data_IF_336919482629
#
_entry.id   IF_336919482629
#
_cell.length_a   1.000
_cell.length_b   1.000
_cell.length_c   1.000
_cell.angle_alpha   90.00
_cell.angle_beta   90.00
_cell.angle_gamma   90.00
#
_symmetry.space_group_name_H-M   'P 1'
#
loop_
_entity.id
_entity.type
_entity.pdbx_description
1 polymer ?
#
# COMPACT_ATOMS: atom_id res chain seq x y z
N UNK A 1 -8.93 15.59 23.39
CA UNK A 1 -9.52 16.94 22.80
C UNK A 1 -10.00 16.91 21.68
N UNK A 2 -11.15 17.81 21.67
CA UNK A 2 -12.13 17.57 20.57
C UNK A 2 -11.90 18.35 19.36
N UNK A 3 -12.35 17.80 18.27
CA UNK A 3 -11.92 18.18 16.45
C UNK A 3 -12.13 19.74 16.34
N UNK A 4 -11.11 20.23 15.56
CA UNK A 4 -10.76 21.26 15.42
C UNK A 4 -10.30 21.79 14.18
N UNK A 5 -9.69 20.54 13.35
CA UNK A 5 -8.87 21.17 12.04
C UNK A 5 -9.88 21.49 11.42
N UNK A 6 -10.93 20.80 11.30
CA UNK A 6 -12.43 21.38 10.46
C UNK A 6 -12.99 22.81 10.23
N UNK A 7 -12.44 23.34 11.89
CA UNK A 7 -12.51 25.14 12.13
C UNK A 7 -11.93 25.91 11.50
N UNK A 8 -10.53 25.14 10.91
CA UNK A 8 -9.46 26.18 10.13
C UNK A 8 -10.50 26.38 8.40
N UNK A 9 -11.18 26.01 8.31
CA UNK A 9 -11.85 25.98 6.74
C UNK A 9 -12.57 27.48 6.91
N UNK A 10 -13.25 27.51 8.34
CA UNK A 10 -13.69 29.58 8.13
C UNK A 10 -12.74 30.24 7.82
N UNK A 11 -11.50 30.50 8.85
CA UNK A 11 -10.77 31.12 8.35
C UNK A 11 -9.89 31.24 6.91
N UNK A 12 -10.02 30.22 6.90
CA UNK A 12 -9.23 29.90 5.14
C UNK A 12 -9.88 30.16 3.91
N UNK A 13 -11.27 30.15 4.07
CA UNK A 13 -12.28 30.98 3.38
C UNK A 13 -12.22 32.10 2.79
N UNK A 14 -12.09 32.82 4.72
CA UNK A 14 -12.22 34.53 4.59
C UNK A 14 -11.10 34.67 3.86
N UNK A 15 -9.89 34.13 3.52
CA UNK A 15 -8.78 34.59 3.39
C UNK A 15 -8.00 34.77 1.94
N UNK A 16 -8.89 32.94 1.30
CA UNK A 16 -8.91 32.68 -0.01
C UNK A 16 -9.73 32.60 -0.97
N UNK A 17 -11.33 32.90 -0.58
CA UNK A 17 -12.47 32.80 -1.39
C UNK A 17 -12.71 33.59 -2.22
N UNK A 18 -12.16 34.70 -2.27
CA UNK A 18 -12.38 35.97 -3.19
C UNK A 18 -11.52 35.38 -4.58
N UNK A 19 -10.20 34.80 -4.33
CA UNK A 19 -9.84 33.88 -5.26
C UNK A 19 -10.03 32.50 -5.68
N UNK A 20 -10.66 31.58 -4.91
CA UNK A 20 -10.84 30.09 -5.21
C UNK A 20 -12.16 30.25 -4.51
N UNK A 21 -13.60 30.70 -5.41
CA UNK A 21 -15.12 30.33 -5.30
C UNK A 21 -15.46 29.46 -5.08
N UNK A 22 -15.01 28.09 -5.48
CA UNK A 22 -15.04 26.75 -5.37
C UNK A 22 -14.73 26.29 -3.64
N UNK A 23 -13.76 26.81 -2.68
CA UNK A 23 -13.59 26.73 -1.80
C UNK A 23 -15.24 26.84 -0.63
N UNK A 24 -15.75 27.90 -0.73
CA UNK A 24 -17.04 28.26 -0.61
C UNK A 24 -17.79 27.50 -0.65
N UNK A 25 -17.57 26.86 -2.15
CA UNK A 25 -19.16 26.06 -2.71
C UNK A 25 -19.22 24.77 -2.36
N UNK A 26 -18.09 24.32 -1.72
CA UNK A 26 -18.09 23.37 -1.28
C UNK A 26 -17.54 22.67 0.51
N UNK A 27 -17.40 24.09 0.88
CA UNK A 27 -17.35 24.46 2.28
C UNK A 27 -17.81 22.96 3.10
N UNK A 28 -18.88 22.90 3.08
CA UNK A 28 -19.69 21.31 4.06
C UNK A 28 -19.16 20.75 3.95
N UNK A 29 -19.06 19.96 2.45
CA UNK A 29 -18.20 19.13 2.47
C UNK A 29 -16.77 18.78 2.69
N UNK A 30 -16.16 19.77 2.74
CA UNK A 30 -14.79 19.76 3.02
C UNK A 30 -14.46 19.79 4.81
N UNK A 31 -15.56 20.91 5.13
CA UNK A 31 -15.54 20.72 6.63
C UNK A 31 -15.93 19.11 7.36
N UNK A 32 -17.17 18.54 6.92
CA UNK A 32 -17.76 18.04 6.91
C UNK A 32 -16.22 16.00 6.71
N UNK A 33 -15.53 16.08 5.50
CA UNK A 33 -14.64 15.08 5.24
C UNK A 33 -13.59 15.28 6.16
N UNK A 34 -12.92 16.50 6.56
CA UNK A 34 -11.98 16.87 7.39
C UNK A 34 -12.70 16.25 9.24
N UNK A 35 -13.35 16.88 9.68
CA UNK A 35 -14.39 16.62 10.83
C UNK A 35 -13.67 14.43 10.68
N UNK A 36 -14.72 14.06 9.63
CA UNK A 36 -14.80 12.31 10.38
C UNK A 36 -12.96 12.12 9.74
N UNK A 37 -12.04 12.51 9.07
CA UNK A 37 -10.93 11.77 8.97
C UNK A 37 -10.29 12.26 10.54
N UNK A 38 -10.44 13.50 11.04
CA UNK A 38 -9.73 14.12 11.89
C UNK A 38 -10.52 12.82 12.99
N UNK A 39 -11.67 12.74 13.10
CA UNK A 39 -11.96 11.95 14.15
C UNK A 39 -11.26 10.30 14.28
N UNK A 40 -11.36 9.95 13.00
CA UNK A 40 -11.04 8.40 12.45
C UNK A 40 -9.21 8.46 12.85
N UNK A 41 -8.82 9.59 12.50
CA UNK A 41 -7.29 9.63 12.73
C UNK A 41 -6.96 9.80 14.47
N UNK A 42 -7.63 11.28 15.06
CA UNK A 42 -7.41 10.73 16.53
C UNK A 42 -7.63 9.46 16.91
N UNK A 43 -8.05 8.26 16.60
CA UNK A 43 -8.41 7.35 17.15
C UNK A 43 -7.58 6.33 16.94
N UNK A 44 -6.87 6.15 15.89
CA UNK A 44 -5.47 5.44 15.31
C UNK A 44 -4.11 6.55 15.94
N UNK A 45 -4.39 7.39 16.02
CA UNK A 45 -2.89 8.51 17.22
C UNK A 45 -2.81 8.26 18.02
N UNK A 46 -4.13 7.85 19.12
CA UNK A 46 -3.97 7.81 21.00
C UNK A 46 -3.56 6.19 20.89
N UNK A 47 -3.85 5.45 19.80
CA UNK A 47 -3.10 4.17 20.20
C UNK A 47 -2.02 3.67 19.51
N UNK A 48 -1.62 4.75 18.33
CA UNK A 48 0.15 4.61 18.00
C UNK A 48 1.12 5.52 18.70
N UNK A 49 0.45 6.13 19.81
CA UNK A 49 1.21 7.36 20.32
C UNK A 49 1.23 6.31 21.41
N UNK A 50 0.75 5.56 22.49
CA UNK A 50 1.03 4.72 23.13
C UNK A 50 1.77 3.39 22.78
N UNK A 51 1.59 2.97 21.75
CA UNK A 51 2.48 1.65 21.02
C UNK A 51 4.08 2.59 20.94
N UNK A 52 4.21 3.49 20.48
CA UNK A 52 5.24 4.57 20.02
C UNK A 52 5.60 4.72 21.73
N UNK A 53 4.89 5.28 22.43
CA UNK A 53 5.89 5.33 23.83
C UNK A 53 6.16 3.94 24.36
N UNK A 54 5.36 2.82 24.21
CA UNK A 54 5.57 1.63 24.78
C UNK A 54 7.24 0.72 24.12
N UNK A 55 7.36 1.15 23.18
CA UNK A 55 8.39 1.01 22.17
C UNK A 55 9.57 1.89 22.37
N UNK A 56 9.56 2.75 22.63
CA UNK A 56 10.32 3.96 22.99
C UNK A 56 10.85 3.67 24.72
N UNK A 57 9.77 3.07 25.16
CA UNK A 57 10.30 2.55 27.38
C UNK A 57 10.65 1.58 27.27
N UNK A 58 10.47 0.22 26.39
CA UNK A 58 10.92 -0.69 26.05
C UNK A 58 12.41 -1.06 25.19
N UNK A 59 12.85 0.36 24.49
CA UNK A 59 14.27 0.01 24.24
C UNK A 59 15.51 0.42 25.40
N UNK A 60 16.12 -0.52 25.75
CA UNK A 60 17.10 -0.51 26.45
C UNK A 60 18.54 0.47 26.75
N UNK A 61 18.40 0.92 27.59
CA UNK A 61 19.45 2.04 27.98
C UNK A 61 20.70 2.17 27.12
N UNK A 62 21.10 0.94 26.51
CA UNK A 62 21.98 0.76 25.35
C UNK A 62 21.64 -0.02 24.53
N UNK A 63 22.04 0.87 22.91
CA UNK A 63 22.13 -0.14 22.00
C UNK A 63 23.25 0.45 21.18
N UNK A 64 23.90 -0.48 20.87
CA UNK A 64 25.47 -0.59 19.93
C UNK A 64 25.78 0.98 19.74
N UNK A 65 26.34 0.94 19.20
CA UNK A 65 27.14 1.80 18.19
C UNK A 65 27.24 1.56 17.02
N UNK A 66 26.15 1.12 16.71
CA UNK A 66 26.12 0.70 14.46
C UNK A 66 26.38 2.10 13.89
N UNK A 67 27.33 2.56 13.28
CA UNK A 67 27.50 3.50 12.53
C UNK A 67 26.52 4.05 11.87
N UNK A 68 25.46 4.93 12.39
CA UNK A 68 24.51 5.72 11.36
C UNK A 68 24.83 5.97 10.18
N UNK A 69 24.64 5.42 9.09
CA UNK A 69 24.53 6.42 7.92
C UNK A 69 23.39 7.36 8.14
N UNK A 70 24.27 8.53 8.19
CA UNK A 70 24.14 9.93 7.49
C UNK A 70 22.45 10.64 8.49
N UNK A 71 23.10 10.64 9.72
CA UNK A 71 22.16 11.61 10.69
C UNK A 71 22.81 13.01 9.80
N UNK A 72 22.10 13.39 8.96
CA UNK A 72 21.97 15.03 9.11
C UNK A 72 21.14 15.75 10.32
N UNK A 73 22.46 16.00 11.20
CA UNK A 73 22.35 17.04 11.87
C UNK A 73 21.94 16.57 13.73
N UNK A 74 23.12 16.63 14.29
CA UNK A 74 22.74 16.45 15.59
C UNK A 74 22.54 15.03 16.26
N UNK A 75 23.70 14.68 17.33
CA UNK A 75 23.28 14.21 18.85
C UNK A 75 21.97 13.38 18.93
N UNK A 76 21.99 12.36 18.09
CA UNK A 76 20.73 11.26 18.46
C UNK A 76 21.69 9.72 18.88
N UNK A 77 21.35 9.91 20.27
CA UNK A 77 21.98 8.87 21.33
C UNK A 77 21.07 7.73 20.97
N UNK A 78 20.01 7.36 20.60
CA UNK A 78 19.27 5.90 20.75
C UNK A 78 18.88 6.27 19.42
N UNK A 79 18.35 5.16 18.81
CA UNK A 79 17.38 4.72 17.36
C UNK A 79 16.50 3.65 17.79
N UNK A 80 15.46 4.12 16.86
CA UNK A 80 14.66 3.15 16.86
C UNK A 80 14.30 2.55 15.66
N UNK A 81 14.62 0.62 15.93
CA UNK A 81 14.39 0.22 14.87
C UNK A 81 13.35 -0.04 13.62
N UNK A 82 13.99 -0.49 12.17
CA UNK A 82 12.86 0.19 11.05
C UNK A 82 11.82 -1.16 11.62
N UNK A 83 11.73 -1.75 12.11
CA UNK A 83 10.80 -3.09 12.30
C UNK A 83 9.77 -2.54 13.45
N UNK A 84 10.12 -2.36 14.00
CA UNK A 84 9.49 -1.21 15.26
C UNK A 84 8.79 0.16 14.35
N UNK A 85 9.40 0.73 13.63
CA UNK A 85 8.57 1.88 12.81
C UNK A 85 7.86 1.69 11.30
N UNK A 86 8.67 0.27 10.98
CA UNK A 86 7.12 -0.75 10.23
C UNK A 86 5.82 -1.18 10.66
N UNK A 87 6.24 -1.67 11.73
CA UNK A 87 4.61 -1.93 12.58
C UNK A 87 4.00 -1.24 12.53
N UNK A 88 4.34 0.13 13.50
CA UNK A 88 3.58 1.42 13.63
C UNK A 88 3.34 1.48 11.99
N UNK A 89 3.77 1.40 10.85
CA UNK A 89 3.00 2.22 9.40
C UNK A 89 2.29 0.94 9.42
N UNK A 90 2.25 -0.22 9.09
CA UNK A 90 2.03 -1.31 8.48
C UNK A 90 0.48 -1.84 9.37
N UNK A 91 0.14 -1.88 10.69
CA UNK A 91 -0.75 -2.35 11.25
C UNK A 91 -1.48 -1.16 12.11
N UNK A 92 -1.31 0.23 12.40
CA UNK A 92 -1.40 1.16 12.81
C UNK A 92 -1.95 2.35 11.98
N UNK A 93 -1.45 2.44 10.99
CA UNK A 93 -1.66 3.49 9.90
C UNK A 93 -0.72 4.59 10.09
N UNK A 94 -0.19 4.57 11.40
CA UNK A 94 0.76 5.68 11.81
C UNK A 94 1.85 6.45 10.83
N UNK A 95 1.92 7.61 10.69
CA UNK A 95 3.10 8.03 9.45
C UNK A 95 4.60 7.69 9.71
N UNK A 96 5.34 7.47 9.33
CA UNK A 96 6.84 7.69 9.28
C UNK A 96 6.97 9.23 9.89
N UNK A 97 6.89 10.03 9.44
CA UNK A 97 7.11 10.93 9.32
C UNK A 97 6.68 11.62 11.00
N UNK A 98 5.73 11.47 10.94
CA UNK A 98 5.08 11.37 12.69
C UNK A 98 5.99 10.90 13.59
N UNK A 99 6.47 9.75 13.42
CA UNK A 99 7.52 9.05 14.14
C UNK A 99 8.68 9.53 14.12
N UNK A 100 9.15 10.10 13.25
CA UNK A 100 10.29 10.73 12.96
C UNK A 100 10.42 12.07 13.70
N UNK A 101 9.61 12.66 14.05
CA UNK A 101 9.28 13.81 14.49
C UNK A 101 9.29 13.75 16.29
N UNK A 102 8.51 13.13 16.72
CA UNK A 102 7.91 12.47 18.32
C UNK A 102 10.07 11.64 18.32
N UNK A 103 10.09 11.07 17.79
CA UNK A 103 11.44 10.58 17.73
C UNK A 103 12.72 11.73 18.08
N UNK A 104 12.66 12.61 17.25
CA UNK A 104 13.46 13.58 17.32
C UNK A 104 13.65 14.62 18.73
N UNK A 105 11.96 15.14 19.05
CA UNK A 105 11.55 15.92 20.17
C UNK A 105 12.05 15.02 21.75
N UNK A 106 12.79 13.48 21.32
CA UNK A 106 13.09 12.84 22.26
C UNK A 106 14.25 12.70 22.31
N UNK A 107 14.99 13.60 21.52
CA UNK A 107 16.71 12.94 20.81
C UNK A 107 16.78 11.69 20.53
N UNK A 108 15.79 10.83 19.77
CA UNK A 108 15.95 9.61 19.38
C UNK A 108 16.14 9.72 17.68
N UNK A 109 16.39 9.11 17.25
CA UNK A 109 16.79 8.69 15.82
C UNK A 109 15.52 7.56 15.53
N UNK A 110 15.30 7.23 13.79
CA UNK A 110 14.81 6.15 13.26
C UNK A 110 15.47 5.34 12.34
N UNK A 111 15.78 4.49 12.39
CA UNK A 111 16.30 3.51 11.47
C UNK A 111 15.57 2.90 9.83
N UNK A 112 15.80 4.27 9.13
CA UNK A 112 15.08 4.82 7.77
C UNK A 112 15.49 3.34 6.82
N UNK A 113 16.59 2.92 6.72
CA UNK A 113 17.48 1.66 6.27
C UNK A 113 16.68 0.48 6.31
N UNK A 114 16.53 -0.24 8.10
CA UNK A 114 15.33 -0.96 8.41
C UNK A 114 14.34 -0.89 7.82
N UNK A 115 13.51 0.07 7.98
CA UNK A 115 12.13 0.35 7.54
C UNK A 115 11.92 0.14 6.05
N UNK A 116 12.83 0.41 5.13
CA UNK A 116 13.00 0.32 3.56
C UNK A 116 13.01 -1.42 3.62
N UNK A 117 14.40 -1.79 4.17
CA UNK A 117 13.76 -3.37 4.14
C UNK A 117 12.90 -4.23 4.60
N UNK A 118 12.23 -3.62 5.68
CA UNK A 118 11.10 -4.31 6.07
C UNK A 118 10.06 -4.08 5.59
N UNK A 119 9.55 -3.09 4.17
CA UNK A 119 8.75 -2.44 3.69
C UNK A 119 8.73 -3.21 2.26
N UNK A 120 10.39 -3.36 1.83
CA UNK A 120 10.56 -4.03 0.57
C UNK A 120 10.03 -5.95 0.47
N UNK A 121 10.47 -6.62 2.23
CA UNK A 121 10.41 -7.43 2.15
C UNK A 121 8.57 -7.89 1.94
N UNK A 122 7.86 -7.19 2.98
CA UNK A 122 6.48 -7.04 2.27
C UNK A 122 6.20 -7.26 1.21
N UNK A 123 6.54 -6.30 0.23
CA UNK A 123 6.40 -6.16 -1.28
C UNK A 123 6.54 -7.36 -1.83
N UNK A 124 7.48 -7.97 -1.55
CA UNK A 124 7.83 -8.79 -2.35
C UNK A 124 6.72 -10.59 -1.70
N UNK A 125 6.85 -10.31 -0.22
CA UNK A 125 5.63 -11.65 0.02
C UNK A 125 4.26 -11.18 -0.65
N UNK A 126 3.69 -9.98 -0.46
CA UNK A 126 2.61 -9.62 -1.25
C UNK A 126 2.94 -9.84 -2.72
N UNK A 127 3.65 -10.02 -3.45
CA UNK A 127 3.92 -10.35 -4.99
C UNK A 127 4.24 -11.29 -5.16
N UNK A 128 5.00 -12.93 -3.70
CA UNK A 128 4.46 -14.38 -3.83
C UNK A 128 3.30 -14.80 -3.76
N UNK A 129 2.33 -13.79 -3.37
CA UNK A 129 1.17 -14.92 -2.14
C UNK A 129 0.37 -14.21 -3.50
N UNK A 130 0.09 -13.15 -4.59
CA UNK A 130 -0.61 -12.27 -5.48
C UNK A 130 0.00 -13.65 -6.51
N UNK A 131 0.90 -14.28 -6.67
CA UNK A 131 0.68 -15.46 -7.76
C UNK A 131 -0.52 -16.49 -7.78
N UNK A 132 -1.77 -15.98 -7.40
CA UNK A 132 -2.81 -16.70 -7.79
C UNK A 132 -2.49 -16.94 -9.83
N UNK A 133 -2.79 -18.46 -9.86
CA UNK A 133 -2.41 -19.04 -10.91
C UNK A 133 -3.03 -18.62 -12.11
N UNK A 134 -2.41 -17.60 -13.12
CA UNK A 134 -2.53 -17.15 -13.99
C UNK A 134 -2.08 -18.71 -14.48
N UNK A 135 -2.75 -20.07 -14.95
CA UNK A 135 -2.68 -21.18 -15.78
C UNK A 135 -1.97 -20.75 -17.15
N UNK A 136 -0.76 -20.32 -16.99
CA UNK A 136 0.22 -20.29 -18.10
C UNK A 136 0.53 -21.38 -18.76
N UNK A 137 -0.54 -22.30 -18.61
CA UNK A 137 -0.69 -23.55 -19.83
C UNK A 137 -0.74 -23.48 -20.82
N UNK A 138 -0.95 -22.09 -21.53
CA UNK A 138 -1.18 -21.80 -22.95
C UNK A 138 0.07 -22.12 -23.64
N UNK A 139 0.27 -23.85 -24.13
CA UNK A 139 0.95 -24.29 -25.14
C UNK A 139 1.38 -22.81 -26.25
N UNK A 140 2.17 -22.49 -26.49
CA UNK A 140 2.75 -21.46 -26.92
C UNK A 140 2.24 -22.47 -28.55
N UNK A 141 1.08 -22.16 -29.27
CA UNK A 141 0.37 -22.68 -30.51
C UNK A 141 1.28 -20.98 -31.27
N UNK A 142 1.60 -21.03 -31.88
CA UNK A 142 2.15 -20.26 -33.08
C UNK A 142 1.13 -20.25 -34.31
N UNK A 143 -0.09 -19.16 -33.77
CA UNK A 143 -1.54 -19.47 -34.44
C UNK A 143 -1.94 -17.93 -34.37
N UNK A 144 -2.16 -17.66 -35.39
CA UNK A 144 -2.85 -16.17 -35.67
C UNK A 144 -4.11 -16.09 -35.70
N UNK A 145 -4.94 -15.70 -35.02
CA UNK A 145 -6.41 -15.67 -35.34
C UNK A 145 -6.56 -14.16 -35.26
N UNK A 146 -7.55 -13.97 -36.24
CA UNK A 146 -8.44 -12.48 -36.48
C UNK A 146 -9.07 -12.64 -35.75
N UNK A 147 -9.31 -11.22 -34.64
CA UNK A 147 -10.68 -11.17 -34.15
C UNK A 147 -11.85 -10.50 -34.78
N UNK A 148 -12.80 -11.33 -35.22
CA UNK A 148 -14.01 -10.53 -35.96
C UNK A 148 -15.15 -10.05 -34.82
N UNK A 149 -15.26 -9.92 -33.46
CA UNK A 149 -16.15 -9.89 -32.56
C UNK A 149 -16.46 -8.34 -32.41
N UNK A 150 -16.20 -6.99 -33.40
CA UNK A 150 -16.78 -6.08 -32.91
C UNK A 150 -17.87 -6.54 -34.94
N UNK A 151 -17.87 -7.29 -35.43
CA UNK A 151 -18.70 -7.23 -36.24
C UNK A 151 -19.97 -8.13 -36.31
N UNK A 152 -19.34 -9.30 -35.70
CA UNK A 152 -20.34 -10.58 -35.93
C UNK A 152 -20.29 -11.28 -34.78
N UNK A 153 -21.32 -11.93 -34.07
CA UNK A 153 -21.07 -12.62 -32.62
C UNK A 153 -21.33 -14.16 -32.97
N UNK A 154 -21.05 -14.42 -34.46
CA UNK A 154 -21.33 -15.86 -34.70
C UNK A 154 -20.34 -16.27 -36.25
N UNK A 155 -19.41 -16.96 -35.73
CA UNK A 155 -18.39 -17.56 -36.99
C UNK A 155 -18.46 -19.03 -37.25
N UNK A 156 -17.23 -18.89 -38.27
CA UNK A 156 -16.96 -21.08 -38.42
C UNK A 156 -15.51 -20.84 -38.31
N UNK A 157 -15.37 -21.63 -37.47
CA UNK A 157 -13.61 -21.85 -37.39
C UNK A 157 -13.22 -23.18 -37.82
N UNK A 158 -11.59 -23.32 -37.89
CA UNK A 158 -11.77 -24.69 -38.24
C UNK A 158 -10.50 -25.27 -36.36
N UNK A 159 -10.94 -26.85 -36.10
CA UNK A 159 -9.89 -26.86 -35.67
C UNK A 159 -8.50 -27.43 -35.92
N UNK A 160 -7.93 -26.72 -35.43
CA UNK A 160 -6.25 -26.51 -35.55
C UNK A 160 -5.28 -27.50 -34.05
N UNK A 161 -6.37 -27.63 -33.16
CA UNK A 161 -5.23 -28.72 -32.15
C UNK A 161 -6.54 -29.28 -31.25
N UNK A 162 -6.14 -30.27 -30.40
CA UNK A 162 -6.95 -30.49 -29.11
C UNK A 162 -5.92 -31.10 -28.21
N UNK A 163 -6.16 -30.05 -26.83
CA UNK A 163 -5.43 -30.29 -25.81
C UNK A 163 -5.63 -31.08 -25.03
N UNK A 164 -4.91 -32.31 -24.00
CA UNK A 164 -5.39 -32.48 -22.96
C UNK A 164 -4.34 -31.99 -21.76
N UNK A 165 -4.78 -31.54 -20.77
CA UNK A 165 -4.05 -31.28 -19.65
C UNK A 165 -2.78 -29.96 -20.32
N UNK A 166 -2.96 -29.38 -21.16
CA UNK A 166 -1.53 -28.37 -22.30
C UNK A 166 -0.95 -29.45 -22.91
N UNK A 167 -1.60 -30.56 -23.23
CA UNK A 167 -0.50 -31.29 -24.29
C UNK A 167 -1.41 -31.37 -25.45
N UNK A 168 -0.88 -31.77 -26.63
CA UNK A 168 -1.68 -31.62 -28.17
C UNK A 168 -1.99 -32.98 -27.57
N UNK A 169 -3.05 -33.41 -28.44
CA UNK A 169 -3.21 -34.97 -28.99
C UNK A 169 -4.27 -34.84 -29.80
N UNK A 170 -4.47 -35.78 -30.20
CA UNK A 170 -5.05 -36.50 -31.36
C UNK A 170 -6.27 -36.89 -31.27
N UNK A 171 -6.90 -36.97 -30.22
CA UNK A 171 -8.59 -37.37 -29.75
C UNK A 171 -8.53 -37.56 -28.51
N UNK A 172 -9.75 -37.37 -28.11
CA UNK A 172 -10.10 -36.96 -26.77
C UNK A 172 -11.04 -37.70 -26.22
N UNK A 173 -11.20 -39.07 -25.78
CA UNK A 173 -11.86 -40.24 -25.19
C UNK A 173 -13.32 -39.42 -24.04
N UNK A 174 -14.33 -40.08 -24.51
CA UNK A 174 -15.74 -39.80 -23.35
C UNK A 174 -14.99 -39.20 -22.16
N UNK A 175 -15.43 -38.55 -21.46
CA UNK A 175 -15.31 -38.10 -19.93
C UNK A 175 -13.90 -37.49 -19.85
N UNK A 176 -13.31 -37.63 -20.75
CA UNK A 176 -11.92 -36.84 -20.89
C UNK A 176 -11.90 -35.20 -20.88
N UNK A 177 -11.26 -34.33 -20.34
CA UNK A 177 -11.23 -32.92 -20.24
C UNK A 177 -10.34 -32.32 -21.17
N UNK A 178 -10.42 -31.37 -22.28
CA UNK A 178 -9.52 -30.97 -23.08
C UNK A 178 -10.26 -29.33 -23.62
N UNK A 179 -8.98 -28.58 -24.20
CA UNK A 179 -9.02 -28.03 -25.08
C UNK A 179 -9.58 -27.73 -26.77
N UNK A 180 -10.28 -26.89 -27.00
CA UNK A 180 -9.88 -27.06 -28.56
C UNK A 180 -9.30 -25.62 -29.48
N UNK A 181 -8.48 -25.48 -29.43
CA UNK A 181 -8.27 -24.68 -30.53
C UNK A 181 -8.80 -24.78 -31.88
N UNK A 182 -9.59 -23.39 -32.12
CA UNK A 182 -10.14 -22.90 -33.49
C UNK A 182 -9.13 -22.05 -34.35
#
# INVERSE_FOLDING_TARGET
>A
EGSFFYKLVAPLERQMGAAYPELSRGRAQVEKVLRQEEERFAETLAKGMELLEGAIAALPAQISPQPASVAQTGTATRVIDGETVFKLYDTYGFPVDLTADVARERGLGIDQAGFEAAMAAQRERARAASRFGVDQRAVQLDVHSRFDGYGRTQGEGRVIALLADGQRVAALQPGERGEIVL
#
